data_IF_446505638485
#
_entry.id   IF_446505638485
#
_cell.length_a   1.000
_cell.length_b   1.000
_cell.length_c   1.000
_cell.angle_alpha   90.00
_cell.angle_beta   90.00
_cell.angle_gamma   90.00
#
_symmetry.space_group_name_H-M   'P 1'
#
loop_
_entity.id
_entity.type
_entity.pdbx_description
1 polymer ?
#
# COMPACT_ATOMS: atom_id res chain seq x y z
N UNK A 1 24.54 -30.06 -47.63
CA UNK A 1 24.11 -30.15 -46.49
C UNK A 1 24.57 -29.84 -45.62
N UNK A 2 26.33 -29.21 -45.59
CA UNK A 2 27.05 -28.74 -44.22
C UNK A 2 26.17 -27.10 -44.28
N UNK A 3 26.26 -26.41 -45.40
CA UNK A 3 26.35 -25.60 -45.26
C UNK A 3 25.25 -24.87 -45.28
N UNK A 4 24.01 -25.58 -45.06
CA UNK A 4 22.95 -25.66 -44.61
C UNK A 4 22.11 -25.11 -43.85
N UNK A 5 23.22 -26.40 -42.92
CA UNK A 5 23.19 -26.76 -41.40
C UNK A 5 23.46 -25.17 -40.62
N UNK A 6 24.81 -24.77 -41.05
CA UNK A 6 25.53 -23.94 -40.79
C UNK A 6 25.09 -22.56 -40.67
N UNK A 7 24.02 -22.07 -41.64
CA UNK A 7 23.38 -21.07 -41.94
C UNK A 7 22.24 -21.05 -40.72
N UNK A 8 21.44 -22.20 -40.93
CA UNK A 8 20.40 -22.50 -39.65
C UNK A 8 20.82 -21.98 -38.76
N UNK A 9 22.19 -22.57 -38.03
CA UNK A 9 22.78 -22.13 -36.62
C UNK A 9 22.91 -20.82 -36.83
N UNK A 10 23.65 -19.87 -37.49
CA UNK A 10 23.68 -18.97 -37.63
C UNK A 10 22.35 -17.68 -37.41
N UNK A 11 21.79 -18.06 -38.04
CA UNK A 11 20.23 -17.39 -37.79
C UNK A 11 19.49 -17.89 -36.16
N UNK A 12 19.77 -19.24 -35.69
CA UNK A 12 19.39 -19.68 -34.09
C UNK A 12 20.22 -18.49 -33.56
N UNK A 13 21.58 -18.66 -33.39
CA UNK A 13 22.59 -18.11 -32.95
C UNK A 13 22.56 -16.25 -32.81
N UNK A 14 21.60 -15.33 -33.93
CA UNK A 14 21.81 -14.39 -34.33
C UNK A 14 20.10 -14.18 -33.49
N UNK A 15 19.37 -15.15 -33.75
CA UNK A 15 17.44 -14.63 -32.81
C UNK A 15 17.82 -14.88 -31.56
N UNK A 16 18.96 -15.03 -30.88
CA UNK A 16 19.49 -14.88 -29.44
C UNK A 16 19.76 -13.80 -29.47
N UNK A 17 21.77 -13.39 -29.87
CA UNK A 17 21.88 -12.48 -29.52
C UNK A 17 21.38 -10.98 -30.21
N UNK A 18 20.56 -10.99 -31.40
CA UNK A 18 20.24 -9.60 -31.83
C UNK A 18 19.49 -8.65 -30.60
N UNK A 19 18.23 -9.59 -29.85
CA UNK A 19 17.69 -9.06 -28.97
C UNK A 19 18.44 -8.58 -27.87
N UNK A 20 19.57 -9.12 -27.60
CA UNK A 20 20.24 -8.80 -26.53
C UNK A 20 21.41 -7.47 -26.43
N UNK A 21 21.71 -7.45 -28.04
CA UNK A 21 22.45 -6.09 -28.33
C UNK A 21 22.13 -4.73 -27.62
N UNK A 22 21.07 -4.13 -27.64
CA UNK A 22 20.28 -3.13 -27.14
C UNK A 22 20.60 -2.83 -25.61
N UNK A 23 20.67 -3.92 -24.95
CA UNK A 23 20.74 -4.05 -23.62
C UNK A 23 22.11 -3.71 -23.52
N UNK A 24 23.15 -4.85 -24.19
CA UNK A 24 24.84 -4.50 -23.92
C UNK A 24 25.32 -3.56 -24.07
N UNK A 25 24.52 -2.94 -25.44
CA UNK A 25 24.94 -1.41 -25.54
C UNK A 25 24.72 -0.64 -24.80
N UNK A 26 23.66 -0.59 -23.66
CA UNK A 26 23.34 0.45 -22.50
C UNK A 26 24.34 0.21 -21.18
N UNK A 27 24.30 -1.39 -20.89
CA UNK A 27 25.30 -1.88 -20.29
C UNK A 27 26.95 -1.30 -20.60
N UNK A 28 27.36 -1.02 -21.98
CA UNK A 28 28.69 -0.72 -22.12
C UNK A 28 28.43 0.95 -22.26
N UNK A 29 27.34 1.52 -22.52
CA UNK A 29 27.35 3.15 -22.26
C UNK A 29 27.60 3.60 -20.54
N UNK A 30 26.56 3.16 -20.07
CA UNK A 30 26.94 3.15 -18.73
C UNK A 30 28.23 3.09 -18.15
N UNK A 31 28.38 1.49 -18.20
CA UNK A 31 29.90 1.09 -17.37
C UNK A 31 31.33 2.25 -17.89
N UNK A 32 31.10 2.82 -18.93
CA UNK A 32 31.70 3.98 -19.74
C UNK A 32 31.94 5.46 -18.99
N UNK A 33 30.61 5.21 -18.86
CA UNK A 33 29.85 6.60 -18.02
C UNK A 33 31.19 6.81 -16.47
N UNK A 34 30.46 5.60 -15.65
CA UNK A 34 30.72 5.48 -14.46
C UNK A 34 32.46 5.01 -13.98
N UNK A 35 33.09 4.71 -14.61
CA UNK A 35 34.47 4.23 -15.17
C UNK A 35 35.22 5.04 -14.10
N UNK A 36 35.10 7.10 -14.73
CA UNK A 36 36.18 7.80 -14.40
C UNK A 36 35.53 8.41 -12.82
N UNK A 37 34.22 8.01 -12.87
CA UNK A 37 33.67 8.24 -11.01
C UNK A 37 34.16 8.07 -9.92
N UNK A 38 34.21 8.69 -9.16
CA UNK A 38 34.41 7.94 -7.47
C UNK A 38 33.26 6.58 -7.08
N UNK A 39 34.14 5.80 -5.80
CA UNK A 39 32.64 4.91 -5.92
C UNK A 39 31.56 5.23 -5.57
N UNK A 40 31.08 5.85 -4.62
CA UNK A 40 30.01 6.87 -4.46
C UNK A 40 28.95 6.96 -5.34
N UNK A 41 29.58 7.83 -6.26
CA UNK A 41 29.17 7.88 -8.06
C UNK A 41 28.74 7.25 -8.49
N UNK A 42 29.50 6.12 -8.46
CA UNK A 42 29.48 5.38 -9.36
C UNK A 42 28.24 4.43 -8.73
N UNK A 43 28.11 4.04 -7.17
CA UNK A 43 26.74 3.18 -6.80
C UNK A 43 25.56 4.08 -6.59
N UNK A 44 25.40 6.14 -7.20
CA UNK A 44 24.52 6.20 -6.90
C UNK A 44 24.05 6.48 -8.46
N UNK A 45 24.71 6.23 -9.69
CA UNK A 45 24.37 6.17 -10.99
C UNK A 45 24.14 4.66 -11.33
N UNK A 46 24.55 4.03 -10.98
CA UNK A 46 23.88 1.95 -11.18
C UNK A 46 23.15 1.93 -10.64
N UNK A 47 22.50 2.52 -9.01
CA UNK A 47 21.80 2.03 -8.55
C UNK A 47 20.53 3.12 -8.10
N UNK A 48 21.10 4.23 -8.14
CA UNK A 48 19.24 5.12 -8.25
C UNK A 48 19.25 5.77 -7.10
N UNK A 49 18.22 6.16 -6.90
CA UNK A 49 17.22 6.69 -5.74
C UNK A 49 17.64 6.13 -4.16
N UNK A 50 17.36 4.66 -4.34
CA UNK A 50 17.31 3.84 -2.97
C UNK A 50 18.86 4.16 -2.73
N UNK A 51 20.41 4.16 -3.07
CA UNK A 51 21.27 4.37 -2.88
C UNK A 51 21.42 6.05 -2.05
N UNK A 52 21.21 6.75 -2.80
CA UNK A 52 20.62 8.21 -2.58
C UNK A 52 20.17 8.33 -0.83
N UNK A 53 19.19 7.34 -1.04
CA UNK A 53 18.04 7.57 -0.16
C UNK A 53 18.93 6.69 1.36
N UNK A 54 19.72 6.36 1.41
CA UNK A 54 20.63 5.31 2.20
C UNK A 54 21.34 6.70 2.39
N UNK A 55 22.48 6.64 1.65
CA UNK A 55 23.21 7.82 1.96
C UNK A 55 22.73 9.23 2.88
N UNK A 56 21.54 9.56 2.47
CA UNK A 56 20.72 10.50 3.23
C UNK A 56 20.53 10.18 4.55
N UNK A 57 20.26 8.86 4.86
CA UNK A 57 20.13 8.65 5.78
C UNK A 57 21.22 8.63 6.67
N UNK A 58 21.91 7.66 6.16
CA UNK A 58 22.98 7.71 7.18
C UNK A 58 23.83 9.02 7.35
N UNK A 59 23.57 10.49 7.04
CA UNK A 59 23.98 11.54 7.36
C UNK A 59 22.83 11.74 8.40
N UNK A 60 21.75 11.55 8.19
CA UNK A 60 20.42 12.35 9.32
C UNK A 60 20.62 11.77 10.42
N UNK A 61 20.96 10.42 10.83
CA UNK A 61 20.56 9.41 11.82
C UNK A 61 21.97 9.41 12.69
N UNK A 62 22.20 9.06 14.07
CA UNK A 62 23.58 8.73 14.77
C UNK A 62 23.79 7.19 14.45
N UNK A 63 25.23 7.11 14.28
CA UNK A 63 25.74 5.40 14.34
C UNK A 63 25.09 4.95 15.39
N UNK A 64 24.89 4.69 16.14
CA UNK A 64 24.64 3.93 17.18
C UNK A 64 22.31 4.08 17.46
N UNK A 65 21.71 4.53 16.61
CA UNK A 65 20.26 4.78 16.92
C UNK A 65 19.86 3.43 16.07
N UNK A 66 19.56 2.74 16.75
CA UNK A 66 18.03 1.86 16.20
C UNK A 66 17.12 2.29 15.27
N UNK A 67 17.33 1.59 14.19
CA UNK A 67 16.24 2.06 12.92
C UNK A 67 15.03 0.78 12.52
N UNK A 68 13.95 1.27 12.80
CA UNK A 68 13.25 0.36 12.59
C UNK A 68 12.48 0.42 10.85
N UNK A 69 12.85 -0.69 9.94
CA UNK A 69 12.64 -0.82 8.44
C UNK A 69 11.33 -0.97 8.10
N UNK A 70 10.44 -0.38 7.63
CA UNK A 70 9.08 -0.62 7.58
C UNK A 70 8.95 -0.52 6.03
N UNK A 71 7.85 -1.62 5.56
CA UNK A 71 7.03 -1.96 4.42
C UNK A 71 8.20 -2.19 3.53
N UNK A 72 8.66 -3.38 3.06
CA UNK A 72 9.79 -3.87 2.04
C UNK A 72 9.06 -4.97 1.47
N UNK A 73 9.12 -4.89 -0.06
CA UNK A 73 9.87 -5.67 -1.35
C UNK A 73 11.24 -7.13 -0.39
N UNK A 74 11.25 -7.64 -0.07
CA UNK A 74 12.06 -8.08 0.75
C UNK A 74 13.73 -8.13 0.38
N UNK A 75 13.98 -7.27 -1.27
CA UNK A 75 14.81 -7.30 -1.77
C UNK A 75 15.69 -5.89 -1.04
N UNK A 76 14.88 -5.00 -1.03
CA UNK A 76 15.30 -3.53 -0.81
C UNK A 76 15.59 -3.45 0.82
N UNK A 77 15.18 -4.35 1.42
CA UNK A 77 15.54 -4.21 3.12
C UNK A 77 16.63 -5.29 3.50
N UNK A 78 17.23 -5.71 2.83
CA UNK A 78 18.24 -6.53 2.80
C UNK A 78 19.36 -5.25 2.16
N UNK A 79 19.27 -4.66 0.70
CA UNK A 79 20.07 -3.88 0.69
C UNK A 79 20.43 -2.60 1.22
N UNK A 80 19.08 -1.88 1.95
CA UNK A 80 18.91 -1.07 3.02
C UNK A 80 19.89 -1.01 4.20
N UNK A 81 19.64 -1.84 4.92
CA UNK A 81 20.47 -3.11 5.91
C UNK A 81 21.69 -3.07 5.84
N UNK A 82 22.72 -3.54 4.85
CA UNK A 82 23.45 -3.92 4.30
C UNK A 82 24.76 -2.37 4.37
N UNK A 83 23.87 -1.24 3.31
CA UNK A 83 24.54 -0.35 2.99
C UNK A 83 24.36 0.57 4.21
N UNK A 84 23.67 0.60 5.27
CA UNK A 84 23.57 1.07 6.18
C UNK A 84 24.67 0.89 7.42
N UNK A 85 25.38 -0.30 7.34
CA UNK A 85 26.09 -1.05 8.34
C UNK A 85 27.14 0.47 8.74
N UNK A 86 27.41 0.75 9.83
CA UNK A 86 26.99 -0.42 11.33
C UNK A 86 25.91 -0.22 12.27
N UNK A 87 24.79 0.68 11.20
CA UNK A 87 23.69 1.30 11.96
C UNK A 87 22.80 -0.39 12.66
N UNK A 88 22.65 -0.43 13.72
CA UNK A 88 21.39 -1.26 13.52
C UNK A 88 20.34 -1.30 13.33
N UNK A 89 19.86 -1.98 12.45
CA UNK A 89 18.59 -2.19 12.22
C UNK A 89 17.43 -3.46 12.32
N UNK A 90 16.34 -3.28 12.56
CA UNK A 90 15.22 -4.15 12.53
C UNK A 90 13.92 -4.01 11.70
N UNK A 91 13.99 -5.23 10.81
CA UNK A 91 12.80 -4.77 9.64
C UNK A 91 11.67 -5.88 10.31
N UNK A 92 10.62 -5.01 9.57
CA UNK A 92 8.99 -5.22 10.27
C UNK A 92 8.63 -5.45 8.80
N UNK A 93 7.42 -6.39 8.38
CA UNK A 93 7.12 -6.50 6.88
C UNK A 93 6.09 -5.36 7.12
N UNK A 94 5.41 -4.94 7.98
CA UNK A 94 4.17 -3.84 8.43
C UNK A 94 3.95 -2.97 9.19
N UNK A 95 3.38 -1.52 9.28
CA UNK A 95 3.25 -1.27 10.29
C UNK A 95 2.76 -2.02 11.26
N UNK A 96 1.84 -3.10 11.24
CA UNK A 96 1.58 -3.93 12.29
C UNK A 96 2.03 -4.49 12.84
N UNK A 97 3.26 -5.30 12.26
CA UNK A 97 4.43 -6.09 13.15
C UNK A 97 5.18 -5.01 13.90
N UNK A 98 5.11 -3.69 13.29
CA UNK A 98 6.08 -3.05 14.36
C UNK A 98 4.81 -2.18 15.51
N UNK A 99 4.06 -2.44 15.43
CA UNK A 99 2.83 -1.94 16.37
C UNK A 99 3.20 -2.87 17.63
N UNK A 100 2.90 -4.18 17.23
CA UNK A 100 2.92 -5.52 18.44
C UNK A 100 3.90 -5.51 18.41
N UNK A 101 5.33 -5.22 18.20
CA UNK A 101 6.50 -5.42 18.68
C UNK A 101 6.71 -5.17 20.00
N UNK A 102 7.41 -5.66 20.94
CA UNK A 102 7.83 -5.34 22.24
C UNK A 102 8.38 -3.90 22.50
N UNK A 103 7.29 -2.92 22.95
CA UNK A 103 7.64 -1.59 23.22
C UNK A 103 8.78 -1.36 23.67
N UNK A 104 9.48 -2.08 24.46
CA UNK A 104 10.76 -1.82 25.07
C UNK A 104 11.99 -1.78 24.14
N UNK A 105 12.27 -3.22 23.10
CA UNK A 105 12.85 -3.54 22.12
C UNK A 105 12.52 -3.14 21.00
N UNK A 106 11.70 -1.94 20.19
CA UNK A 106 11.26 -1.42 19.06
C UNK A 106 11.74 -0.08 19.06
N UNK A 107 12.62 0.01 17.55
CA UNK A 107 13.32 1.20 17.58
C UNK A 107 12.19 2.18 17.48
N UNK A 108 12.74 3.47 17.75
CA UNK A 108 11.47 4.62 17.73
C UNK A 108 11.86 4.83 15.94
N UNK A 109 13.29 5.15 15.88
CA UNK A 109 12.74 5.86 14.37
C UNK A 109 12.07 4.99 13.98
N UNK A 110 11.72 5.91 12.62
CA UNK A 110 10.65 4.70 11.40
C UNK A 110 11.68 4.60 9.85
N UNK A 111 11.97 4.23 9.29
CA UNK A 111 12.60 4.39 7.98
C UNK A 111 11.52 3.49 7.36
N UNK A 112 10.68 4.47 6.46
CA UNK A 112 9.76 3.73 5.29
C UNK A 112 10.40 3.57 4.18
N UNK A 113 10.36 2.31 3.31
CA UNK A 113 10.53 2.04 1.95
C UNK A 113 9.80 2.21 0.72
N UNK A 114 9.62 3.32 0.58
CA UNK A 114 8.26 3.21 -0.64
C UNK A 114 8.82 3.83 -1.97
N UNK A 115 8.19 3.33 -2.90
CA UNK A 115 9.27 3.16 -4.68
C UNK A 115 10.42 3.02 -4.74
N UNK A 116 11.10 2.44 -3.93
CA UNK A 116 12.41 2.37 -4.03
C UNK A 116 13.26 3.22 -3.20
N UNK A 117 12.88 4.45 -2.48
CA UNK A 117 13.85 5.60 -1.96
C UNK A 117 12.91 5.52 -0.13
N UNK A 118 14.12 4.81 0.65
CA UNK A 118 13.98 4.92 1.75
C UNK A 118 13.97 6.75 2.49
N UNK A 119 13.05 6.99 3.52
CA UNK A 119 12.55 7.84 4.32
C UNK A 119 12.33 7.75 5.56
N UNK A 120 13.01 8.68 6.56
CA UNK A 120 12.45 8.73 7.67
C UNK A 120 11.34 9.14 8.21
N UNK A 121 10.27 8.46 8.90
CA UNK A 121 8.66 9.07 8.87
C UNK A 121 8.60 8.95 10.46
N UNK A 122 7.15 9.65 10.78
CA UNK A 122 7.15 9.14 11.83
C UNK A 122 5.92 8.52 12.03
N UNK A 123 5.71 7.88 13.03
CA UNK A 123 4.40 6.84 13.35
C UNK A 123 3.04 7.44 12.48
N UNK A 124 2.70 9.00 12.64
CA UNK A 124 1.78 8.95 12.51
C UNK A 124 1.67 9.68 11.28
N UNK A 125 2.47 9.80 9.87
CA UNK A 125 3.22 10.20 9.04
C UNK A 125 2.81 9.18 8.09
N UNK A 126 3.21 7.83 9.01
CA UNK A 126 3.43 6.08 8.29
C UNK A 126 1.72 5.68 7.99
N UNK A 127 1.08 6.10 9.63
CA UNK A 127 -0.15 5.83 9.46
C UNK A 127 -1.20 6.52 8.60
N UNK A 128 -0.77 7.66 8.05
CA UNK A 128 -1.90 8.38 7.58
C UNK A 128 -1.43 7.91 5.38
N UNK A 129 -0.33 7.66 5.80
CA UNK A 129 0.33 7.20 4.32
C UNK A 129 -0.61 5.87 3.22
N UNK A 130 -0.79 5.07 4.89
CA UNK A 130 -1.69 3.81 4.85
C UNK A 130 -2.80 4.11 4.62
N UNK A 131 -3.51 4.95 5.27
CA UNK A 131 -4.87 5.22 5.47
C UNK A 131 -5.19 5.99 3.96
N UNK A 132 -4.18 6.84 3.30
CA UNK A 132 -4.61 7.41 2.22
C UNK A 132 -4.39 6.44 0.90
N UNK A 133 -4.16 4.99 1.21
CA UNK A 133 -3.95 4.14 0.52
C UNK A 133 -5.07 3.35 0.05
N UNK A 134 -5.76 2.84 1.31
CA UNK A 134 -6.42 2.03 1.92
C UNK A 134 -8.10 3.04 1.14
N UNK A 135 -8.71 2.41 1.33
CA UNK A 135 -10.24 2.70 0.33
C UNK A 135 -11.12 3.84 1.62
N UNK A 136 -10.52 3.85 2.20
CA UNK A 136 -10.72 4.46 3.88
C UNK A 136 -10.97 5.78 3.39
N UNK A 137 -12.27 6.39 3.23
CA UNK A 137 -12.32 8.07 2.89
C UNK A 137 -12.58 8.42 4.19
N UNK A 138 -11.34 9.51 3.86
CA UNK A 138 -10.89 10.24 5.18
C UNK A 138 -12.22 11.76 5.30
N UNK A 139 -12.72 11.44 6.24
CA UNK A 139 -14.23 12.60 6.47
C UNK A 139 -15.07 12.62 5.66
N UNK A 140 -15.69 11.67 5.53
CA UNK A 140 -17.37 11.88 4.72
C UNK A 140 -17.74 13.07 4.71
N UNK A 141 -18.43 13.87 3.80
CA UNK A 141 -19.34 15.26 4.29
C UNK A 141 -20.89 14.09 4.13
N UNK A 142 -20.66 13.60 5.68
CA UNK A 142 -21.92 13.02 6.10
C UNK A 142 -23.12 13.56 6.42
N UNK A 143 -24.26 13.50 5.62
CA UNK A 143 -25.54 14.06 5.83
C UNK A 143 -25.92 14.85 6.95
N UNK A 144 -26.18 15.91 7.02
CA UNK A 144 -27.03 15.74 8.58
C UNK A 144 -27.87 14.82 9.11
N UNK A 145 -27.84 14.26 10.70
CA UNK A 145 -28.18 13.64 10.95
C UNK A 145 -30.06 13.77 10.97
N UNK A 146 -30.51 13.48 10.39
CA UNK A 146 -32.54 13.47 10.84
C UNK A 146 -33.06 12.20 10.81
N UNK A 147 -33.99 12.14 11.38
CA UNK A 147 -35.09 11.31 10.62
C UNK A 147 -34.96 10.37 9.57
N UNK A 148 -34.98 10.96 8.24
CA UNK A 148 -35.11 10.56 6.81
C UNK A 148 -33.89 10.58 6.21
N UNK A 149 -32.54 11.30 6.95
CA UNK A 149 -31.47 10.80 6.24
C UNK A 149 -30.25 10.96 7.04
N UNK A 150 -29.40 10.15 6.92
CA UNK A 150 -28.54 9.78 7.99
C UNK A 150 -27.37 9.39 7.08
N UNK A 151 -25.96 8.50 7.71
CA UNK A 151 -25.12 7.74 7.06
C UNK A 151 -24.69 6.61 8.26
N UNK A 152 -24.34 5.55 7.59
CA UNK A 152 -23.97 4.28 8.78
C UNK A 152 -22.39 4.52 8.34
N UNK A 153 -21.19 4.94 9.06
CA UNK A 153 -20.10 4.74 9.15
C UNK A 153 -19.72 3.24 9.17
N UNK A 154 -18.64 2.93 8.49
CA UNK A 154 -18.29 1.32 8.22
C UNK A 154 -16.80 1.72 8.42
N UNK A 155 -16.96 1.30 10.43
CA UNK A 155 -15.21 1.92 10.44
C UNK A 155 -14.43 0.66 11.03
N UNK A 156 -13.65 0.72 10.28
CA UNK A 156 -12.35 -0.55 10.54
C UNK A 156 -11.45 -0.48 11.44
N UNK A 157 -11.14 -0.68 12.19
CA UNK A 157 -9.74 -0.65 13.14
C UNK A 157 -8.62 -0.76 12.46
N UNK A 158 -8.02 0.48 12.05
CA UNK A 158 -6.56 0.47 11.45
C UNK A 158 -5.88 0.73 12.36
N UNK A 159 -5.65 -0.17 13.60
CA UNK A 159 -4.69 0.24 14.93
C UNK A 159 -4.99 -1.04 15.65
N UNK A 160 -5.96 -1.97 15.41
CA UNK A 160 -6.25 -3.80 15.95
C UNK A 160 -5.93 -4.50 14.11
N UNK A 161 -5.77 -5.98 14.50
CA UNK A 161 -5.58 -6.86 14.04
C UNK A 161 -6.48 -6.66 12.35
N UNK A 162 -6.43 -6.75 11.56
CA UNK A 162 -7.31 -6.73 10.26
C UNK A 162 -8.63 -7.96 10.75
N UNK A 163 -9.41 -7.71 10.81
CA UNK A 163 -10.59 -8.69 10.89
C UNK A 163 -11.22 -9.62 9.89
N UNK A 164 -11.14 -10.66 9.97
CA UNK A 164 -11.23 -11.74 8.80
C UNK A 164 -12.35 -11.49 8.17
N UNK A 165 -13.41 -10.83 8.92
CA UNK A 165 -14.71 -10.68 8.39
C UNK A 165 -15.45 -9.49 8.84
N UNK A 166 -15.98 -8.37 8.57
CA UNK A 166 -16.62 -7.24 8.64
C UNK A 166 -18.13 -7.13 8.59
N UNK A 167 -19.04 -7.37 9.47
CA UNK A 167 -20.70 -7.44 9.58
C UNK A 167 -21.11 -6.40 10.26
N UNK A 168 -21.83 -5.70 9.31
CA UNK A 168 -22.81 -4.61 10.07
C UNK A 168 -23.99 -4.83 10.70
N UNK A 169 -23.88 -4.68 11.47
CA UNK A 169 -25.59 -5.15 12.06
C UNK A 169 -26.29 -4.10 12.40
N UNK A 170 -27.99 -3.83 12.10
CA UNK A 170 -28.54 -2.73 11.99
C UNK A 170 -29.71 -2.84 11.87
N UNK A 171 -30.91 -1.98 12.33
CA UNK A 171 -31.99 -2.36 12.52
C UNK A 171 -32.74 -0.69 11.63
N UNK A 172 -33.68 -0.58 10.66
CA UNK A 172 -33.81 0.71 10.39
C UNK A 172 -35.52 0.57 10.27
N UNK A 173 -36.39 1.53 11.19
CA UNK A 173 -37.49 1.16 11.46
C UNK A 173 -38.51 2.19 11.30
N UNK A 174 -39.61 2.34 10.63
CA UNK A 174 -40.82 3.12 10.10
C UNK A 174 -41.91 2.82 10.38
N UNK A 175 -42.76 3.79 10.79
CA UNK A 175 -44.06 3.65 11.57
C UNK A 175 -44.52 3.37 10.78
N UNK A 176 -44.55 4.01 9.64
CA UNK A 176 -45.45 4.04 8.03
C UNK A 176 -44.68 3.01 7.51
N UNK A 177 -45.40 2.90 6.01
CA UNK A 177 -44.59 2.26 4.74
C UNK A 177 -43.80 3.55 4.14
N UNK A 178 -42.36 3.08 4.12
CA UNK A 178 -41.50 4.32 4.02
C UNK A 178 -40.38 3.32 3.04
N UNK A 179 -39.91 4.30 1.89
CA UNK A 179 -39.14 4.28 0.80
C UNK A 179 -37.69 4.52 0.99
N UNK A 180 -36.90 3.75 1.37
CA UNK A 180 -35.70 4.15 2.01
C UNK A 180 -34.39 3.39 0.66
N UNK A 181 -33.83 4.51 0.38
CA UNK A 181 -32.67 4.73 -0.09
C UNK A 181 -31.29 4.01 0.30
N UNK A 182 -30.84 2.78 0.12
CA UNK A 182 -29.76 2.99 0.63
C UNK A 182 -28.49 3.20 -0.69
N UNK A 183 -27.25 3.80 -0.43
CA UNK A 183 -26.37 4.16 -1.10
C UNK A 183 -24.98 4.05 -0.73
N UNK A 184 -24.24 2.73 -1.14
CA UNK A 184 -22.47 2.13 -0.68
C UNK A 184 -21.62 3.38 -1.24
N UNK A 185 -20.97 3.77 -0.05
CA UNK A 185 -19.84 4.76 -1.14
C UNK A 185 -18.29 4.15 -0.81
N UNK A 186 -18.09 4.83 -1.55
CA UNK A 186 -17.57 5.22 -2.09
C UNK A 186 -18.37 4.84 -3.90
N UNK A 187 -18.55 3.59 -3.39
CA UNK A 187 -18.87 3.12 -5.08
C UNK A 187 -19.90 3.16 -5.62
N UNK A 188 -20.94 4.29 -5.19
CA UNK A 188 -22.22 5.01 -5.23
C UNK A 188 -23.25 3.54 -5.85
N UNK A 189 -23.05 2.57 -5.46
CA UNK A 189 -23.70 1.54 -5.46
C UNK A 189 -25.30 1.66 -4.79
N UNK A 190 -26.33 1.80 -5.18
CA UNK A 190 -27.77 2.22 -4.98
C UNK A 190 -28.88 1.03 -4.68
N UNK A 191 -29.20 0.63 -3.68
CA UNK A 191 -30.05 -0.11 -3.67
C UNK A 191 -31.50 0.82 -3.17
N UNK A 192 -33.00 0.09 -3.35
CA UNK A 192 -33.98 0.63 -2.64
C UNK A 192 -34.72 -0.77 -1.92
N UNK A 193 -35.37 -0.31 -0.96
CA UNK A 193 -35.78 -0.76 -0.68
C UNK A 193 -37.56 -0.31 0.35
N UNK A 194 -38.44 -0.92 0.78
CA UNK A 194 -39.70 -0.59 1.38
C UNK A 194 -39.85 -0.77 2.50
N UNK A 195 -39.95 -0.25 3.67
CA UNK A 195 -40.35 -0.93 4.94
C UNK A 195 -41.54 -0.29 5.96
N UNK A 196 -41.83 -1.38 6.53
CA UNK A 196 -43.02 -1.20 7.26
C UNK A 196 -42.82 -1.91 8.45
N UNK A 197 -42.44 -1.18 9.75
CA UNK A 197 -42.41 -2.22 10.82
C UNK A 197 -40.59 -1.70 10.60
N UNK A 198 -40.32 -2.70 11.59
CA UNK A 198 -38.53 -2.91 11.68
C UNK A 198 -37.95 -3.69 10.70
N UNK A 199 -36.72 -3.47 10.00
CA UNK A 199 -36.39 -4.58 9.42
C UNK A 199 -34.98 -4.40 10.05
N UNK A 200 -34.45 -5.62 10.23
CA UNK A 200 -33.06 -5.84 11.17
C UNK A 200 -31.77 -6.63 9.74
N UNK A 201 -30.61 -6.33 9.46
CA UNK A 201 -29.73 -6.59 8.86
C UNK A 201 -28.67 -7.43 10.00
N UNK A 202 -28.45 -8.40 9.68
CA UNK A 202 -26.76 -8.98 10.19
C UNK A 202 -25.72 -8.54 9.44
N UNK A 203 -26.05 -8.54 7.90
CA UNK A 203 -25.11 -7.97 7.07
C UNK A 203 -25.58 -6.69 6.43
N UNK A 204 -25.78 -5.73 6.73
CA UNK A 204 -26.23 -4.61 5.47
C UNK A 204 -25.56 -4.47 4.14
N UNK A 205 -24.14 -4.69 4.31
CA UNK A 205 -24.03 -4.18 2.92
C UNK A 205 -24.15 -5.83 2.52
N UNK A 206 -23.86 -7.07 2.95
CA UNK A 206 -23.92 -8.36 1.94
C UNK A 206 -25.58 -8.38 1.46
N UNK A 207 -26.31 -8.16 2.38
CA UNK A 207 -27.83 -8.16 2.42
C UNK A 207 -28.10 -6.98 1.48
N UNK A 208 -28.11 -6.00 1.29
CA UNK A 208 -28.26 -4.81 0.32
C UNK A 208 -27.47 -4.69 -0.64
N UNK A 209 -26.51 -5.22 -0.82
CA UNK A 209 -25.32 -4.67 -2.36
C UNK A 209 -24.73 -5.86 -3.06
N UNK A 210 -24.87 -7.10 -2.21
CA UNK A 210 -24.20 -8.54 -2.52
C UNK A 210 -23.00 -8.23 -2.67
N UNK A 211 -22.18 -7.78 -1.70
CA UNK A 211 -20.67 -7.28 -2.18
C UNK A 211 -19.89 -7.54 -0.78
N UNK A 212 -18.74 -7.85 -0.75
CA UNK A 212 -17.88 -8.03 0.12
C UNK A 212 -16.51 -6.61 -0.04
N UNK A 213 -17.39 -6.29 -0.73
CA UNK A 213 -15.75 -4.82 -0.58
C UNK A 213 -15.84 -3.99 0.36
N UNK A 214 -14.62 -3.85 0.99
CA UNK A 214 -14.48 -2.56 1.63
C UNK A 214 -14.97 -1.41 1.00
N UNK A 215 -16.28 -1.09 2.00
CA UNK A 215 -16.91 0.70 1.95
C UNK A 215 -16.96 1.20 2.73
N UNK A 216 -16.82 2.18 3.16
CA UNK A 216 -16.44 3.22 3.96
C UNK A 216 -17.69 4.03 4.81
N UNK A 217 -18.61 4.31 4.10
CA UNK A 217 -20.06 4.42 4.40
C UNK A 217 -21.32 4.15 3.87
N UNK A 218 -22.57 3.84 4.49
CA UNK A 218 -23.72 3.92 3.81
C UNK A 218 -24.68 4.95 4.06
N UNK A 219 -24.93 5.53 2.73
CA UNK A 219 -25.98 6.97 2.93
C UNK A 219 -27.29 6.15 3.17
N UNK A 220 -28.60 6.98 3.52
CA UNK A 220 -29.45 6.13 4.11
C UNK A 220 -30.54 7.82 3.94
N UNK A 221 -31.58 7.26 2.77
CA UNK A 221 -32.65 8.35 2.65
C UNK A 221 -33.94 7.80 2.86
N UNK A 222 -34.70 8.61 3.35
CA UNK A 222 -35.97 7.90 3.21
C UNK A 222 -37.02 9.23 2.78
N UNK A 223 -38.21 8.76 2.81
CA UNK A 223 -39.53 9.66 2.07
C UNK A 223 -40.35 9.76 3.23
N UNK A 224 -39.68 9.51 4.26
CA UNK A 224 -40.72 9.49 5.38
C UNK A 224 -39.52 9.44 6.47
#
# INVERSE_FOLDING_TARGET
MRRWREAIYAVLLASVIIPTIPRLSEWLRLAWKVRAMPMHARREAVIGDLYRGVEQLRRETAPQERLALIRLASADALFVNYYLYPHPTRTYWNRWAYVHSDPNKRPKRIVQIDGGVPRVVTYAQLRASELRRSRVVPIADLPAQTRTAFAIPMVTSIDGPPADSYTIEGAISSDDEAHVTLTLQPANIVNKLTIRGTRAFYDLVYECFDTIEFAAWVRVTSDR
#
